data_IF_739544004428
#
_entry.id   IF_739544004428
#
_cell.length_a   1.000
_cell.length_b   1.000
_cell.length_c   1.000
_cell.angle_alpha   90.00
_cell.angle_beta   90.00
_cell.angle_gamma   90.00
#
_symmetry.space_group_name_H-M   'P 1'
#
loop_
_entity.id
_entity.type
_entity.pdbx_description
1 polymer ?
#
# COMPACT_ATOMS: atom_id res chain seq x y z
N UNK A 1 -24.11 -17.84 69.12
CA UNK A 1 -23.09 -18.08 68.32
C UNK A 1 -23.84 -18.20 67.11
N UNK A 2 -23.80 -16.34 66.10
CA UNK A 2 -24.55 -16.22 64.98
C UNK A 2 -23.57 -15.66 64.04
N UNK A 3 -23.05 -16.51 63.20
CA UNK A 3 -22.11 -15.68 61.91
C UNK A 3 -23.29 -15.29 60.90
N UNK A 4 -23.07 -13.62 60.77
CA UNK A 4 -23.52 -13.19 59.97
C UNK A 4 -22.46 -13.66 58.39
N UNK A 5 -22.98 -14.56 57.28
CA UNK A 5 -22.43 -14.46 56.43
C UNK A 5 -22.71 -13.97 55.46
N UNK A 6 -22.27 -12.67 54.97
CA UNK A 6 -22.68 -11.83 53.77
C UNK A 6 -22.16 -11.30 52.90
N UNK A 7 -21.92 -12.58 51.87
CA UNK A 7 -21.65 -12.11 50.79
C UNK A 7 -21.05 -11.40 49.72
N UNK A 8 -19.34 -11.27 49.59
CA UNK A 8 -18.84 -10.19 48.95
C UNK A 8 -19.48 -10.36 47.34
N UNK A 9 -19.94 -9.80 47.14
CA UNK A 9 -20.56 -8.89 45.86
C UNK A 9 -19.13 -8.92 44.86
N UNK A 10 -19.23 -9.95 43.94
CA UNK A 10 -18.17 -10.20 43.30
C UNK A 10 -18.66 -9.87 42.08
N UNK A 11 -18.44 -8.44 41.92
CA UNK A 11 -18.29 -7.95 40.59
C UNK A 11 -18.03 -8.38 39.41
N UNK A 12 -18.31 -9.03 38.67
CA UNK A 12 -18.05 -9.92 37.34
C UNK A 12 -18.18 -8.70 36.31
N UNK A 13 -16.63 -8.29 36.18
CA UNK A 13 -16.74 -7.38 35.28
C UNK A 13 -16.19 -7.89 34.35
N UNK A 14 -17.30 -8.91 33.39
CA UNK A 14 -17.18 -8.81 32.29
C UNK A 14 -16.65 -7.60 31.74
N UNK A 15 -15.40 -8.26 30.78
CA UNK A 15 -14.48 -7.83 29.96
C UNK A 15 -14.86 -8.32 28.73
N UNK A 16 -15.42 -7.29 28.34
CA UNK A 16 -16.48 -7.13 26.75
C UNK A 16 -15.64 -7.08 25.98
N UNK A 17 -15.01 -8.00 25.63
CA UNK A 17 -13.59 -7.99 24.48
C UNK A 17 -14.33 -7.23 23.78
N UNK A 18 -14.31 -5.35 23.20
CA UNK A 18 -14.73 -4.73 22.44
C UNK A 18 -14.47 -5.45 20.92
N UNK A 19 -15.02 -6.31 20.53
CA UNK A 19 -15.16 -6.46 18.61
C UNK A 19 -15.60 -5.12 18.24
N UNK A 20 -14.70 -4.64 18.21
CA UNK A 20 -14.40 -3.51 17.37
C UNK A 20 -13.87 -4.24 15.91
N UNK A 21 -15.23 -4.85 14.95
CA UNK A 21 -14.58 -5.24 13.56
C UNK A 21 -15.36 -3.72 13.01
N UNK A 22 -14.65 -3.15 12.71
CA UNK A 22 -14.21 -1.82 11.90
C UNK A 22 -13.93 -2.44 10.79
N UNK A 23 -14.41 -3.34 9.91
CA UNK A 23 -13.89 -4.06 8.70
C UNK A 23 -14.93 -3.13 7.45
N UNK A 24 -14.93 -1.90 8.06
CA UNK A 24 -15.16 -0.82 6.35
C UNK A 24 -14.02 -1.47 5.42
N UNK A 25 -13.70 -2.37 4.28
CA UNK A 25 -13.06 -3.11 4.06
C UNK A 25 -11.95 -2.48 3.94
N UNK A 26 -10.77 -2.52 3.80
CA UNK A 26 -9.57 -2.38 3.65
C UNK A 26 -9.19 -2.84 1.92
N UNK A 27 -9.64 -2.89 1.20
CA UNK A 27 -9.74 -3.53 -0.65
C UNK A 27 -7.95 -3.31 -0.77
N UNK A 28 -6.97 -4.21 -0.28
CA UNK A 28 -5.45 -4.02 0.01
C UNK A 28 -5.39 -4.11 -1.82
N UNK A 29 -4.59 -3.02 -2.19
CA UNK A 29 -3.56 -3.69 -3.64
C UNK A 29 -3.38 -5.32 -3.97
N UNK A 30 -4.19 -5.89 -5.05
CA UNK A 30 -3.52 -6.39 -5.70
C UNK A 30 -2.89 -6.51 -7.02
N UNK A 31 -1.70 -6.56 -7.42
CA UNK A 31 -1.17 -6.45 -8.49
C UNK A 31 -2.13 -7.15 -9.87
N UNK A 32 -2.85 -8.34 -9.62
CA UNK A 32 -3.11 -9.16 -10.16
C UNK A 32 -4.69 -8.31 -11.11
N UNK A 33 -5.05 -7.86 -10.03
CA UNK A 33 -6.71 -7.01 -10.26
C UNK A 33 -6.30 -5.90 -11.00
N UNK A 34 -7.12 -5.69 -12.38
CA UNK A 34 -6.71 -4.34 -13.25
C UNK A 34 -7.67 -3.57 -12.79
N UNK A 35 -7.50 -2.44 -12.33
CA UNK A 35 -7.84 -1.22 -11.70
C UNK A 35 -8.27 -0.38 -12.69
N UNK A 36 -9.46 0.14 -13.04
CA UNK A 36 -9.80 1.34 -13.66
C UNK A 36 -9.02 2.47 -13.42
N UNK A 37 -8.62 3.52 -15.13
CA UNK A 37 -8.04 4.87 -14.40
C UNK A 37 -7.17 5.03 -15.88
N UNK A 38 -6.55 6.06 -16.07
CA UNK A 38 -6.06 6.71 -16.80
C UNK A 38 -4.37 5.65 -17.07
N UNK A 39 -3.89 5.65 -16.01
CA UNK A 39 -2.35 5.18 -16.09
C UNK A 39 -2.58 3.81 -16.42
N UNK A 40 -1.32 3.89 -17.40
CA UNK A 40 -1.22 2.70 -18.54
C UNK A 40 -0.90 1.45 -17.03
N UNK A 41 -1.20 0.50 -16.57
CA UNK A 41 -1.14 -0.80 -15.63
C UNK A 41 0.06 -1.27 -15.46
N UNK A 42 0.75 -1.63 -16.76
CA UNK A 42 2.15 -2.44 -16.74
C UNK A 42 3.59 -1.39 -16.42
N UNK A 43 3.27 0.24 -16.55
CA UNK A 43 4.06 1.52 -16.70
C UNK A 43 4.36 1.76 -15.28
N UNK A 44 5.96 2.01 -15.73
CA UNK A 44 6.31 2.75 -13.94
C UNK A 44 6.32 4.27 -14.32
N UNK A 45 5.64 4.99 -13.14
CA UNK A 45 5.80 6.33 -12.99
C UNK A 45 6.10 6.56 -11.79
N UNK A 46 7.10 7.92 -11.89
CA UNK A 46 7.58 8.56 -10.75
C UNK A 46 7.08 9.59 -10.03
N UNK A 47 7.09 9.90 -9.00
CA UNK A 47 6.44 11.30 -8.01
C UNK A 47 7.63 12.22 -8.26
N UNK A 48 6.90 13.16 -8.69
CA UNK A 48 7.91 14.73 -8.38
C UNK A 48 7.26 15.63 -6.73
N UNK A 49 8.33 15.85 -6.37
CA UNK A 49 7.74 16.14 -4.55
C UNK A 49 7.14 17.01 -5.04
N UNK A 50 8.15 18.69 -6.13
CA UNK A 50 7.89 19.95 -6.34
C UNK A 50 5.90 20.14 -6.54
N UNK A 51 6.12 19.06 -7.56
CA UNK A 51 4.88 19.24 -8.38
C UNK A 51 3.78 18.49 -7.67
N UNK A 52 4.26 17.61 -6.83
CA UNK A 52 3.19 16.70 -5.92
C UNK A 52 2.04 16.00 -7.50
N UNK A 53 2.87 15.29 -8.22
CA UNK A 53 2.19 14.70 -9.98
C UNK A 53 3.05 13.43 -10.10
N UNK A 54 2.25 12.63 -10.49
CA UNK A 54 3.35 11.15 -10.70
C UNK A 54 3.36 11.65 -12.66
N UNK A 55 4.50 11.30 -13.10
CA UNK A 55 5.08 11.64 -14.24
C UNK A 55 5.58 10.27 -14.94
N UNK A 56 5.48 9.70 -16.02
CA UNK A 56 5.63 8.88 -16.56
C UNK A 56 7.16 8.84 -16.75
N UNK A 57 8.30 7.94 -16.69
CA UNK A 57 9.72 7.56 -17.05
C UNK A 57 9.88 8.05 -18.51
N UNK A 58 10.63 9.03 -18.94
CA UNK A 58 10.76 9.62 -20.23
C UNK A 58 11.20 8.11 -21.27
N UNK A 59 11.56 7.31 -21.35
CA UNK A 59 10.97 6.21 -21.64
C UNK A 59 9.94 4.94 -20.91
N UNK A 60 9.64 4.46 -21.73
CA UNK A 60 8.56 3.66 -20.70
C UNK A 60 9.09 2.69 -20.07
N UNK A 61 9.25 2.43 -19.11
CA UNK A 61 9.65 1.33 -18.17
C UNK A 61 8.38 0.55 -17.59
N UNK A 62 8.39 -0.74 -18.29
CA UNK A 62 7.73 -1.53 -17.96
C UNK A 62 7.92 -2.71 -16.01
N UNK A 63 6.98 -2.18 -15.12
CA UNK A 63 7.87 -2.85 -14.12
C UNK A 63 7.40 -4.69 -14.36
N UNK A 64 6.80 -5.25 -15.13
CA UNK A 64 6.44 -6.70 -15.19
C UNK A 64 7.86 -6.92 -15.74
N UNK A 65 8.86 -5.95 -16.77
CA UNK A 65 9.95 -6.74 -17.55
C UNK A 65 11.03 -5.91 -16.67
N UNK A 66 10.64 -5.20 -15.50
CA UNK A 66 12.35 -4.48 -15.33
C UNK A 66 13.53 -5.20 -14.54
N UNK A 67 14.76 -5.15 -15.17
CA UNK A 67 15.77 -5.86 -15.01
C UNK A 67 15.86 -5.90 -12.84
N UNK A 68 15.76 -4.69 -12.47
CA UNK A 68 16.24 -4.89 -11.09
C UNK A 68 14.79 -5.60 -10.59
N UNK A 69 15.29 -6.50 -10.10
CA UNK A 69 14.75 -7.94 -9.46
C UNK A 69 14.09 -7.48 -8.41
N UNK A 70 14.48 -6.22 -7.15
CA UNK A 70 14.67 -5.82 -6.04
C UNK A 70 13.20 -5.02 -5.86
N UNK A 71 13.03 -3.96 -7.23
CA UNK A 71 12.29 -2.82 -7.73
C UNK A 71 10.89 -3.76 -8.23
N UNK A 72 11.49 -5.16 -9.33
CA UNK A 72 10.06 -5.60 -9.30
C UNK A 72 9.17 -6.49 -8.54
N UNK A 73 10.06 -7.13 -7.83
CA UNK A 73 9.61 -7.78 -6.43
C UNK A 73 8.49 -6.65 -5.85
N UNK A 74 9.26 -5.72 -5.23
CA UNK A 74 8.40 -4.54 -4.29
C UNK A 74 7.52 -3.75 -5.31
N UNK A 75 7.65 -3.57 -6.73
CA UNK A 75 6.17 -3.20 -7.27
C UNK A 75 5.12 -4.25 -7.60
N UNK A 76 5.68 -5.21 -7.68
CA UNK A 76 4.18 -6.42 -7.81
C UNK A 76 3.32 -6.71 -6.24
N UNK A 77 4.62 -6.32 -5.33
CA UNK A 77 3.88 -6.82 -3.63
C UNK A 77 3.21 -6.40 -3.71
N UNK A 78 3.22 -4.37 -3.40
CA UNK A 78 3.26 -3.29 -2.67
C UNK A 78 2.67 -2.27 -3.60
N UNK A 79 2.84 -2.09 -4.86
CA UNK A 79 2.34 -1.63 -6.15
C UNK A 79 3.32 -0.15 -6.17
N UNK A 80 3.99 0.08 -5.10
CA UNK A 80 5.20 1.15 -5.22
C UNK A 80 6.45 1.06 -4.14
N UNK A 81 7.47 1.15 -5.14
CA UNK A 81 8.77 1.69 -4.29
C UNK A 81 9.57 2.81 -4.62
N UNK A 82 10.87 2.47 -3.86
CA UNK A 82 11.62 3.87 -3.39
C UNK A 82 13.36 3.16 -3.74
N UNK A 83 13.68 3.99 -4.72
CA UNK A 83 15.04 3.91 -5.30
C UNK A 83 15.23 4.14 -6.63
N UNK A 84 16.61 4.04 -7.20
CA UNK A 84 17.22 4.53 -8.22
C UNK A 84 16.89 3.51 -9.00
N UNK A 85 16.40 3.88 -10.01
CA UNK A 85 16.64 3.21 -11.61
C UNK A 85 17.53 3.81 -12.59
N UNK A 86 18.38 3.18 -13.28
CA UNK A 86 19.15 3.74 -14.58
C UNK A 86 17.42 3.46 -15.89
N UNK A 87 18.43 4.13 -16.72
CA UNK A 87 17.40 4.26 -17.74
C UNK A 87 16.64 3.17 -18.54
N UNK A 88 17.56 1.81 -18.27
CA UNK A 88 17.05 0.78 -18.41
C UNK A 88 16.65 0.01 -17.52
N UNK A 89 16.11 0.57 -16.36
CA UNK A 89 16.01 0.23 -15.50
C UNK A 89 16.48 -0.85 -13.97
N UNK A 90 17.72 -0.94 -14.33
CA UNK A 90 18.47 -1.46 -13.36
C UNK A 90 18.76 -0.89 -12.33
N UNK A 91 19.06 -1.55 -10.74
CA UNK A 91 19.01 -1.19 -9.29
C UNK A 91 20.42 -0.17 -9.88
N UNK A 92 19.99 1.00 -9.34
CA UNK A 92 21.35 1.83 -9.26
C UNK A 92 21.69 1.94 -7.23
N UNK A 93 22.54 2.56 -7.02
CA UNK A 93 22.74 2.95 -5.54
C UNK A 93 22.28 3.60 -4.68
N UNK A 94 22.61 3.87 -3.55
CA UNK A 94 21.32 4.25 -2.32
C UNK A 94 21.45 6.36 -2.21
N UNK A 95 21.80 6.66 -3.53
CA UNK A 95 21.73 8.02 -3.64
C UNK A 95 20.52 8.68 -3.52
N UNK A 96 19.91 9.97 -3.27
CA UNK A 96 18.53 10.35 -2.82
C UNK A 96 17.21 9.43 -4.41
N UNK A 97 16.94 9.06 -3.40
CA UNK A 97 16.09 8.00 -4.57
C UNK A 97 14.65 8.30 -4.69
N UNK A 98 14.07 8.62 -5.99
CA UNK A 98 12.52 8.54 -6.17
C UNK A 98 11.77 7.33 -5.97
N UNK A 99 10.44 7.92 -5.41
CA UNK A 99 9.32 7.03 -5.36
C UNK A 99 8.62 6.41 -6.68
N UNK A 100 8.72 5.60 -6.93
CA UNK A 100 8.26 5.16 -8.00
C UNK A 100 6.86 4.09 -7.90
N UNK A 101 5.97 4.01 -8.86
CA UNK A 101 4.54 3.79 -8.81
C UNK A 101 4.37 2.49 -10.10
N UNK A 102 3.34 1.50 -9.93
CA UNK A 102 3.57 1.07 -11.32
C UNK A 102 1.40 1.84 -11.23
N UNK A 103 1.17 1.53 -12.98
CA UNK A 103 -0.10 2.46 -13.21
C UNK A 103 -1.02 2.07 -12.46
N UNK A 104 -1.00 0.44 -12.20
CA UNK A 104 -2.34 -0.18 -11.76
C UNK A 104 -2.42 0.48 -10.75
N UNK A 105 -1.62 0.45 -9.42
CA UNK A 105 -1.18 0.71 -8.28
C UNK A 105 -1.82 2.58 -8.50
N UNK A 106 -1.69 3.35 -9.10
CA UNK A 106 -2.11 4.27 -9.52
C UNK A 106 -3.47 4.76 -9.57
N UNK A 107 -4.07 3.89 -10.63
CA UNK A 107 -5.32 3.21 -10.50
C UNK A 107 -6.25 3.09 -9.62
N UNK A 108 -5.82 2.25 -8.87
CA UNK A 108 -6.60 1.51 -7.67
C UNK A 108 -6.61 2.68 -6.43
N UNK A 109 -5.42 3.93 -6.21
CA UNK A 109 -5.29 4.76 -5.23
C UNK A 109 -6.81 5.80 -5.83
N UNK A 110 -6.80 5.82 -7.12
CA UNK A 110 -7.62 6.56 -7.55
C UNK A 110 -9.16 6.48 -6.83
N UNK A 111 -9.21 4.79 -7.66
CA UNK A 111 -10.89 4.46 -7.08
C UNK A 111 -10.78 4.42 -5.51
N UNK A 112 -10.30 4.00 -4.85
CA UNK A 112 -10.31 4.11 -3.22
C UNK A 112 -10.20 5.80 -2.60
N UNK A 113 -9.82 6.53 -3.26
CA UNK A 113 -10.04 8.19 -2.93
C UNK A 113 -11.01 8.73 -3.29
N UNK A 114 -11.98 7.70 -4.50
CA UNK A 114 -13.23 7.92 -4.77
C UNK A 114 -14.18 7.57 -4.07
N UNK A 115 -13.86 6.56 -3.45
CA UNK A 115 -15.07 5.94 -2.45
C UNK A 115 -15.00 6.49 -1.36
N UNK A 116 -14.02 7.04 -0.56
CA UNK A 116 -13.67 7.56 0.62
C UNK A 116 -14.16 9.12 0.99
#
# INVERSE_FOLDING_TARGET
MKYLALIPLFLLLMTIPSLATDDGGDDAYISTTPYPGIYQADRLYQYDDREQIWYGAKRPKLWTTLPCDQARTTLRERGSWTGNLSDSGQCLGDAEAPTWASGNYLNYLTEKNDRD
#
